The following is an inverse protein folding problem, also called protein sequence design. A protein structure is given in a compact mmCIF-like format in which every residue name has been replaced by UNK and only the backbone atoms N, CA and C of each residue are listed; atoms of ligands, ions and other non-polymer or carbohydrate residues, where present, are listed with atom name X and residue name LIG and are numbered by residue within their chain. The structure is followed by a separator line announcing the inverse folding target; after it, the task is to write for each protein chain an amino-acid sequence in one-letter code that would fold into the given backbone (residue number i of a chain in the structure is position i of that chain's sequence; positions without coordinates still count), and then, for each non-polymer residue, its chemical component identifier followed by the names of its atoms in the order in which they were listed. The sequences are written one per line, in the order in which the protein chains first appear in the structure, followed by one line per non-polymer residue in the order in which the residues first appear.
data_IF_025981983518
#
_entry.id   IF_025981983518
#
_cell.length_a   1.000
_cell.length_b   1.000
_cell.length_c   1.000
_cell.angle_alpha   90.00
_cell.angle_beta   90.00
_cell.angle_gamma   90.00
#
_symmetry.space_group_name_H-M   'P 1'
#
loop_
_entity.id
_entity.type
_entity.pdbx_description
1 polymer ?
#
# COMPACT_ATOMS: atom_id res chain seq x y z
N UNK A 1 2.85 68.57 36.87
CA UNK A 1 2.00 69.03 35.88
C UNK A 1 1.81 67.23 35.21
N UNK A 2 0.95 66.25 35.49
CA UNK A 2 0.26 65.26 34.27
C UNK A 2 1.35 64.07 34.15
N UNK A 3 1.57 63.48 34.82
CA UNK A 3 0.45 61.58 34.82
C UNK A 3 1.08 61.31 33.36
N UNK A 4 1.30 59.67 33.34
CA UNK A 4 0.93 58.49 33.26
C UNK A 4 1.54 57.54 32.62
N UNK A 5 1.60 56.29 33.87
CA UNK A 5 1.78 54.88 33.55
C UNK A 5 0.90 54.36 32.46
N UNK A 6 1.61 53.44 31.24
CA UNK A 6 0.54 52.91 30.28
C UNK A 6 1.38 51.15 30.73
N UNK A 7 -0.46 50.45 30.58
CA UNK A 7 -0.59 49.29 31.25
C UNK A 7 -0.24 48.13 30.24
N UNK A 8 0.15 46.76 30.95
CA UNK A 8 0.03 45.57 30.43
C UNK A 8 -0.91 45.54 29.41
N UNK A 9 -0.60 44.84 28.40
CA UNK A 9 -2.05 44.41 27.38
C UNK A 9 -1.62 42.54 26.94
N UNK A 10 -1.28 41.72 28.04
CA UNK A 10 -1.87 40.62 27.65
C UNK A 10 -3.23 40.04 26.48
N UNK A 11 -2.63 39.56 25.01
CA UNK A 11 -4.04 39.18 24.40
C UNK A 11 -4.24 37.20 24.99
N UNK A 12 -5.27 37.73 25.38
CA UNK A 12 -5.96 36.64 25.70
C UNK A 12 -6.82 36.18 24.57
N UNK A 13 -6.45 35.30 23.94
CA UNK A 13 -7.72 34.61 22.93
C UNK A 13 -8.65 33.33 23.68
N UNK A 14 -9.62 34.00 23.40
CA UNK A 14 -10.93 34.06 24.44
C UNK A 14 -10.98 32.60 23.06
N UNK A 15 -11.50 31.48 23.66
CA UNK A 15 -12.20 30.49 23.65
C UNK A 15 -13.94 31.02 23.60
N UNK A 16 -14.60 30.71 22.39
CA UNK A 16 -16.21 31.28 21.94
C UNK A 16 -16.21 29.54 22.43
N UNK A 17 -16.99 29.23 23.34
CA UNK A 17 -18.32 27.89 23.11
C UNK A 17 -19.22 28.41 22.45
N UNK A 18 -19.96 27.47 21.86
CA UNK A 18 -21.68 27.45 21.71
C UNK A 18 -22.04 25.90 22.17
N UNK A 19 -22.83 25.97 23.07
CA UNK A 19 -23.40 24.73 23.76
C UNK A 19 -24.51 24.53 22.81
N UNK A 20 -24.87 23.02 22.93
CA UNK A 20 -26.35 22.35 22.99
C UNK A 20 -25.82 21.26 22.44
N UNK A 21 -25.98 19.87 23.06
CA UNK A 21 -27.11 19.58 24.21
C UNK A 21 -27.04 18.64 25.40
N UNK A 22 -27.24 18.84 26.92
CA UNK A 22 -27.22 17.99 28.08
C UNK A 22 -28.05 17.01 27.31
N UNK A 23 -28.01 15.60 27.95
CA UNK A 23 -28.99 14.86 28.42
C UNK A 23 -27.89 14.18 29.41
N UNK A 24 -28.38 13.75 30.68
CA UNK A 24 -28.19 13.37 31.67
C UNK A 24 -29.15 12.20 31.65
N UNK A 25 -28.56 11.38 32.02
CA UNK A 25 -29.15 9.79 32.19
C UNK A 25 -28.35 9.08 32.67
N UNK A 26 -28.57 9.16 34.06
CA UNK A 26 -28.46 8.02 35.43
C UNK A 26 -27.62 6.31 34.69
N UNK A 27 -26.54 6.12 35.53
CA UNK A 27 -26.10 5.03 36.25
C UNK A 27 -27.17 3.63 35.68
N UNK A 28 -26.01 2.73 34.52
CA UNK A 28 -26.65 1.38 34.75
C UNK A 28 -26.41 0.55 33.66
N UNK A 29 -25.52 -0.41 33.80
CA UNK A 29 -25.18 -1.76 32.89
C UNK A 29 -25.68 -1.42 31.12
N UNK A 30 -24.65 -1.63 30.54
CA UNK A 30 -24.05 -2.58 29.47
C UNK A 30 -24.60 -2.21 27.86
N UNK A 31 -23.76 -2.91 26.78
CA UNK A 31 -24.34 -2.38 25.28
C UNK A 31 -23.10 -1.42 24.78
N UNK A 32 -22.32 -1.98 24.31
CA UNK A 32 -21.43 -1.99 23.15
C UNK A 32 -22.77 -0.80 21.63
N UNK A 33 -21.81 0.57 21.35
CA UNK A 33 -21.22 0.55 19.69
C UNK A 33 -20.29 1.52 19.62
N UNK A 34 -19.52 1.05 18.98
CA UNK A 34 -18.38 1.52 18.20
C UNK A 34 -18.71 2.56 16.91
N UNK A 35 -18.07 3.94 16.81
CA UNK A 35 -18.68 4.60 15.67
C UNK A 35 -17.91 3.63 14.68
N UNK A 36 -17.95 3.24 13.60
CA UNK A 36 -18.14 3.06 11.97
C UNK A 36 -17.10 4.37 11.42
N UNK A 37 -15.98 4.65 10.89
CA UNK A 37 -15.01 5.24 10.53
C UNK A 37 -14.75 4.55 8.85
N UNK A 38 -15.27 5.55 8.27
CA UNK A 38 -15.21 5.41 6.69
C UNK A 38 -13.73 5.15 6.32
N UNK A 39 -13.52 3.90 6.24
CA UNK A 39 -11.73 3.91 6.00
C UNK A 39 -11.38 3.97 4.63
N UNK A 40 -12.14 4.25 3.49
CA UNK A 40 -12.09 4.00 2.05
C UNK A 40 -11.16 5.29 1.46
N UNK A 41 -10.33 6.21 1.77
CA UNK A 41 -10.19 7.26 1.22
C UNK A 41 -8.60 7.80 1.33
N UNK A 42 -8.36 7.57 2.47
CA UNK A 42 -6.95 8.06 2.98
C UNK A 42 -6.11 6.23 3.18
N UNK A 43 -6.33 5.25 2.98
CA UNK A 43 -6.21 4.22 2.70
C UNK A 43 -4.94 4.24 1.28
N UNK A 44 -5.23 5.01 0.00
CA UNK A 44 -4.69 5.18 -1.11
C UNK A 44 -3.28 5.65 -1.36
N UNK A 45 -2.93 6.47 -0.77
CA UNK A 45 -1.77 7.30 -0.69
C UNK A 45 -0.91 7.10 0.38
N UNK A 46 -1.17 6.55 1.47
CA UNK A 46 -0.21 5.79 2.08
C UNK A 46 0.45 4.48 2.22
N UNK A 47 -0.56 3.37 1.49
CA UNK A 47 -0.21 2.70 0.71
C UNK A 47 1.12 2.14 -0.37
N UNK A 48 0.93 3.56 -1.02
CA UNK A 48 1.83 3.05 -2.36
C UNK A 48 3.33 4.00 -1.28
N UNK A 49 3.41 4.89 -0.54
CA UNK A 49 4.54 4.99 -0.08
C UNK A 49 5.29 3.91 0.93
N UNK A 50 4.57 2.95 1.15
CA UNK A 50 5.06 1.81 1.98
C UNK A 50 5.76 1.04 0.67
N UNK A 51 4.70 0.68 -0.07
CA UNK A 51 5.28 -0.45 -0.94
C UNK A 51 6.45 -0.10 -1.37
N UNK A 52 6.36 0.89 -2.00
CA UNK A 52 7.79 1.53 -2.23
C UNK A 52 8.78 1.61 -1.39
N UNK A 53 9.11 2.27 -0.30
CA UNK A 53 9.98 2.30 1.22
C UNK A 53 10.05 0.84 1.73
N UNK A 54 8.97 -0.19 1.49
CA UNK A 54 9.58 -1.68 2.21
C UNK A 54 10.44 -2.46 0.48
N UNK A 55 10.20 -1.80 -0.46
CA UNK A 55 11.11 -2.54 -1.27
C UNK A 55 12.98 -1.46 -1.38
N UNK A 56 13.03 -0.89 -1.22
CA UNK A 56 14.41 -0.23 -0.87
C UNK A 56 15.35 0.11 0.26
N UNK A 57 14.55 -0.01 1.22
CA UNK A 57 15.16 -0.06 2.36
C UNK A 57 15.26 -1.01 3.15
N UNK A 58 16.76 -1.89 3.20
CA UNK A 58 17.19 -3.23 3.76
C UNK A 58 18.31 -3.07 4.72
N UNK A 59 18.01 -2.35 5.53
CA UNK A 59 19.22 -2.17 7.43
C UNK A 59 18.63 -3.29 8.50
N UNK A 60 17.85 -4.32 8.22
CA UNK A 60 17.27 -4.76 9.10
C UNK A 60 17.02 -6.26 9.23
N UNK A 61 17.38 -7.30 9.60
CA UNK A 61 17.31 -8.71 9.61
C UNK A 61 16.05 -9.08 8.78
N UNK A 62 16.55 -9.19 7.72
CA UNK A 62 15.29 -10.28 6.75
C UNK A 62 15.36 -11.66 7.27
N UNK A 63 14.14 -12.30 7.13
CA UNK A 63 14.19 -13.84 6.97
C UNK A 63 12.77 -13.94 6.77
N UNK A 64 12.70 -15.61 5.77
CA UNK A 64 11.34 -15.89 5.01
C UNK A 64 10.81 -17.11 6.41
N UNK A 65 9.45 -16.72 6.82
CA UNK A 65 8.76 -17.51 7.55
C UNK A 65 7.68 -18.45 6.89
N UNK A 66 7.49 -19.62 7.04
CA UNK A 66 6.10 -19.94 6.55
C UNK A 66 4.51 -19.21 7.70
N UNK A 67 3.47 -18.74 6.96
CA UNK A 67 2.62 -17.83 7.87
C UNK A 67 2.14 -18.78 9.16
N UNK A 68 1.35 -19.77 8.83
CA UNK A 68 0.97 -21.21 9.30
C UNK A 68 2.33 -21.42 10.67
N UNK A 69 3.37 -21.33 10.43
CA UNK A 69 4.23 -22.15 11.56
C UNK A 69 4.56 -21.10 12.30
N UNK A 70 4.50 -20.10 12.11
CA UNK A 70 5.18 -18.32 12.86
C UNK A 70 3.90 -18.43 13.96
N UNK A 71 4.79 -18.19 14.95
CA UNK A 71 4.05 -17.75 16.33
C UNK A 71 3.10 -17.17 16.35
N UNK A 72 3.56 -15.68 15.65
CA UNK A 72 2.83 -14.77 16.01
C UNK A 72 2.24 -14.21 14.55
N UNK A 73 2.36 -14.46 13.20
CA UNK A 73 1.94 -14.53 12.25
C UNK A 73 0.52 -15.32 12.39
N UNK A 74 0.81 -17.30 12.43
CA UNK A 74 0.00 -17.61 12.48
C UNK A 74 -0.86 -17.55 13.40
N UNK A 75 -1.48 -16.41 13.92
CA UNK A 75 -2.45 -16.31 14.69
C UNK A 75 -3.43 -15.86 13.52
N UNK A 76 -3.36 -14.95 12.82
CA UNK A 76 -4.12 -14.02 11.63
C UNK A 76 -4.03 -14.24 10.32
N UNK A 77 -2.78 -15.51 10.22
CA UNK A 77 -2.83 -15.90 8.34
C UNK A 77 -2.48 -17.79 8.95
N UNK A 78 -3.21 -18.24 8.52
CA UNK A 78 -3.06 -20.10 8.23
C UNK A 78 -2.63 -20.61 7.39
N UNK A 79 -2.48 -19.90 6.02
CA UNK A 79 -1.91 -20.76 5.27
C UNK A 79 -0.69 -21.13 4.90
N UNK A 80 -0.17 -21.95 4.27
CA UNK A 80 1.28 -22.28 4.40
C UNK A 80 2.10 -21.20 3.49
N UNK A 81 1.27 -20.02 3.12
CA UNK A 81 2.64 -18.79 2.38
C UNK A 81 3.62 -18.60 3.21
N UNK A 82 5.01 -18.10 2.25
CA UNK A 82 6.22 -17.65 2.57
C UNK A 82 5.69 -16.08 2.62
N UNK A 83 6.68 -15.64 3.60
CA UNK A 83 6.51 -14.30 4.38
C UNK A 83 7.66 -13.49 4.02
N UNK A 84 8.16 -12.79 3.17
CA UNK A 84 9.91 -11.65 4.48
C UNK A 84 8.79 -11.32 5.97
N UNK A 85 9.61 -11.46 6.25
CA UNK A 85 10.09 -10.72 8.04
C UNK A 85 10.81 -10.37 8.04
N UNK A 86 10.81 -9.00 8.53
CA UNK A 86 11.17 -7.72 8.49
C UNK A 86 11.45 -7.06 9.83
N UNK A 87 12.55 -6.73 10.64
CA UNK A 87 12.22 -6.39 12.29
C UNK A 87 12.96 -4.93 11.81
N UNK A 88 12.26 -3.43 12.06
CA UNK A 88 12.67 -2.33 11.97
C UNK A 88 12.37 -1.31 13.23
N UNK A 89 12.82 -0.68 13.76
CA UNK A 89 12.85 -0.24 14.78
C UNK A 89 11.69 -0.65 16.00
N UNK A 90 10.22 -0.10 16.07
CA UNK A 90 9.49 -0.40 16.77
C UNK A 90 8.78 -1.84 16.24
N UNK A 91 8.64 -1.88 14.85
CA UNK A 91 8.06 -3.19 14.27
C UNK A 91 8.07 -4.67 13.64
N UNK A 92 7.65 -4.96 13.96
CA UNK A 92 7.39 -6.36 13.15
C UNK A 92 6.65 -6.17 11.99
N UNK A 93 7.53 -6.76 10.24
CA UNK A 93 6.62 -6.26 9.64
C UNK A 93 6.48 -7.79 8.30
N UNK A 94 5.56 -8.05 8.34
CA UNK A 94 5.44 -9.47 7.30
C UNK A 94 5.08 -9.05 5.90
N UNK A 95 5.31 -9.54 4.86
CA UNK A 95 5.16 -9.15 3.78
C UNK A 95 5.14 -10.27 2.70
N UNK A 96 3.85 -11.05 1.89
CA UNK A 96 3.69 -11.60 1.18
C UNK A 96 3.92 -10.70 -0.52
N UNK A 97 4.41 -10.99 -1.22
CA UNK A 97 3.94 -10.65 -2.77
C UNK A 97 3.10 -11.59 -3.41
N UNK A 98 2.17 -11.97 -4.16
CA UNK A 98 1.67 -12.80 -4.89
C UNK A 98 2.90 -12.50 -6.43
N UNK A 99 3.18 -14.00 -6.59
CA UNK A 99 3.52 -13.93 -8.47
C UNK A 99 2.62 -15.46 -8.60
N UNK A 100 2.65 -15.16 -10.20
CA UNK A 100 2.24 -16.30 -11.32
C UNK A 100 2.99 -16.87 -12.23
N UNK A 101 3.85 -17.95 -11.76
CA UNK A 101 4.62 -18.57 -12.36
C UNK A 101 6.04 -17.15 -12.30
N UNK A 102 6.80 -16.99 -11.13
CA UNK A 102 7.48 -16.08 -11.02
C UNK A 102 7.22 -14.77 -11.66
N UNK A 103 6.40 -14.20 -12.26
CA UNK A 103 5.82 -12.90 -12.78
C UNK A 103 5.01 -12.25 -11.48
N UNK A 104 5.84 -11.05 -11.06
CA UNK A 104 5.39 -10.68 -9.89
C UNK A 104 3.70 -9.51 -10.11
N UNK A 105 3.00 -9.58 -9.35
CA UNK A 105 1.53 -9.00 -9.78
C UNK A 105 1.64 -7.71 -8.63
N UNK A 106 1.39 -7.17 -9.84
CA UNK A 106 1.61 -5.30 -8.73
C UNK A 106 0.32 -5.24 -8.09
N UNK A 107 1.02 -4.75 -6.79
CA UNK A 107 -0.50 -4.71 -5.46
C UNK A 107 -0.94 -5.64 -5.13
N UNK A 108 -0.96 -7.04 -5.15
CA UNK A 108 -1.19 -7.95 -4.79
C UNK A 108 -0.32 -8.66 -3.97
N UNK A 109 -0.73 -8.35 -2.45
CA UNK A 109 -0.05 -8.63 -1.25
C UNK A 109 -0.97 -8.74 -0.22
N UNK A 110 -0.01 -9.31 1.02
CA UNK A 110 -0.60 -9.42 2.69
C UNK A 110 0.84 -8.80 2.76
N UNK A 111 0.28 -7.44 3.97
CA UNK A 111 1.21 -7.21 4.96
C UNK A 111 0.36 -6.88 6.16
N UNK A 112 1.87 -7.33 7.06
CA UNK A 112 1.36 -7.34 8.44
C UNK A 112 2.00 -6.81 9.51
N UNK A 113 1.63 -5.46 9.97
CA UNK A 113 2.43 -4.97 10.99
C UNK A 113 2.33 -4.63 12.46
N UNK A 114 2.91 -5.37 13.09
CA UNK A 114 3.15 -5.75 14.66
C UNK A 114 3.79 -4.86 15.25
N UNK A 115 3.63 -4.56 16.89
CA UNK A 115 4.39 -3.16 17.59
C UNK A 115 5.31 -4.52 18.03
N UNK A 116 6.79 -4.13 18.07
CA UNK A 116 7.56 -5.23 18.20
C UNK A 116 8.09 -5.66 19.93
N UNK A 117 7.36 -5.01 20.74
CA UNK A 117 7.38 -4.70 21.79
C UNK A 117 6.31 -5.63 22.78
N UNK A 118 4.58 -4.97 22.18
CA UNK A 118 3.52 -5.82 22.78
C UNK A 118 2.90 -6.76 21.78
N UNK A 119 3.22 -6.85 20.74
CA UNK A 119 3.22 -7.59 19.87
C UNK A 119 1.81 -7.93 19.51
N UNK A 120 0.93 -7.05 19.80
CA UNK A 120 -0.22 -6.26 19.13
C UNK A 120 0.04 -5.79 17.60
N UNK A 121 -1.15 -6.44 16.49
CA UNK A 121 -1.19 -5.39 15.29
C UNK A 121 -1.62 -4.49 15.45
N UNK A 122 -0.56 -3.77 14.57
CA UNK A 122 -0.54 -2.49 14.49
C UNK A 122 -1.97 -2.38 12.74
N UNK A 123 -1.41 -3.13 11.88
CA UNK A 123 -1.96 -2.85 10.58
C UNK A 123 -1.82 -4.47 10.03
N UNK A 124 -2.91 -4.36 9.41
CA UNK A 124 -3.15 -5.33 7.96
C UNK A 124 -3.80 -4.71 6.53
N UNK A 125 -2.83 -5.11 5.90
CA UNK A 125 -3.13 -4.42 4.58
C UNK A 125 -3.01 -5.68 3.66
N UNK A 126 -4.60 -6.39 3.09
CA UNK A 126 -4.88 -7.28 1.94
C UNK A 126 -5.07 -6.54 0.76
N UNK A 127 -4.52 -6.67 -0.29
CA UNK A 127 -4.87 -6.67 -1.64
C UNK A 127 -4.86 -7.67 -2.46
N UNK A 128 -5.90 -7.90 -3.27
CA UNK A 128 -5.90 -9.45 -4.03
C UNK A 128 -6.33 -9.19 -5.18
N UNK A 129 -5.78 -9.95 -6.19
CA UNK A 129 -6.76 -9.72 -7.02
C UNK A 129 -7.36 -11.21 -7.80
N UNK A 130 -8.83 -11.62 -8.02
CA UNK A 130 -9.27 -13.11 -8.40
C UNK A 130 -9.14 -13.24 -9.71
N UNK A 131 -9.07 -12.15 -10.80
CA UNK A 131 -9.42 -11.75 -11.95
C UNK A 131 -8.25 -12.32 -13.28
N UNK A 132 -7.24 -12.80 -12.28
CA UNK A 132 -6.08 -12.91 -12.96
C UNK A 132 -6.27 -14.68 -13.48
N UNK A 133 -5.01 -14.91 -14.57
CA UNK A 133 -4.86 -16.48 -14.96
C UNK A 133 -4.15 -16.88 -13.86
N UNK A 134 -4.39 -18.34 -13.85
CA UNK A 134 -3.59 -19.36 -13.05
C UNK A 134 -2.07 -19.44 -13.07
N UNK A 135 -2.03 -19.61 -14.39
CA UNK A 135 -0.69 -19.69 -15.39
C UNK A 135 -0.55 -18.76 -16.29
N UNK A 136 0.80 -18.17 -16.49
CA UNK A 136 1.26 -16.91 -17.35
C UNK A 136 1.04 -17.81 -18.89
N UNK A 137 0.21 -16.89 -19.50
CA UNK A 137 0.34 -17.21 -20.87
C UNK A 137 1.68 -16.91 -21.79
N UNK A 138 1.38 -17.46 -23.03
CA UNK A 138 2.52 -16.95 -23.74
C UNK A 138 2.77 -15.43 -23.93
N UNK A 139 3.92 -15.43 -24.07
CA UNK A 139 4.03 -13.53 -23.85
C UNK A 139 5.48 -13.60 -25.38
N UNK A 140 5.12 -12.49 -25.84
CA UNK A 140 6.29 -11.67 -26.13
C UNK A 140 7.49 -11.72 -25.67
N UNK A 141 8.57 -11.89 -26.29
CA UNK A 141 10.00 -11.71 -25.92
C UNK A 141 10.59 -10.10 -25.35
N UNK A 142 11.42 -10.10 -24.08
CA UNK A 142 11.81 -8.99 -23.61
C UNK A 142 12.37 -7.92 -25.00
N UNK A 143 12.95 -8.64 -26.16
CA UNK A 143 14.03 -7.83 -26.88
C UNK A 143 12.63 -7.44 -27.60
N UNK A 144 11.67 -7.83 -28.23
CA UNK A 144 10.37 -7.77 -28.90
C UNK A 144 9.69 -5.99 -28.37
N UNK A 145 9.57 -6.60 -26.90
CA UNK A 145 8.75 -5.45 -26.36
C UNK A 145 9.53 -3.86 -25.95
N UNK A 146 10.55 -4.09 -25.88
CA UNK A 146 11.84 -3.28 -25.98
C UNK A 146 11.77 -2.61 -26.83
N UNK A 147 11.92 -3.04 -28.58
CA UNK A 147 11.95 -2.65 -30.01
C UNK A 147 10.42 -1.99 -30.43
N UNK A 148 9.43 -2.49 -29.28
CA UNK A 148 8.54 -1.97 -30.04
C UNK A 148 7.89 -0.36 -29.09
N UNK A 149 8.88 -0.55 -28.06
CA UNK A 149 9.25 0.63 -27.49
C UNK A 149 10.00 2.05 -27.59
N UNK A 150 10.89 0.97 -28.81
CA UNK A 150 11.96 2.35 -29.51
C UNK A 150 12.96 2.25 -28.52
N UNK A 151 12.97 1.21 -27.79
CA UNK A 151 14.62 1.13 -26.71
C UNK A 151 13.86 1.05 -25.08
N UNK A 152 14.81 0.58 -24.32
CA UNK A 152 14.97 0.42 -22.85
C UNK A 152 14.83 -0.20 -22.51
N UNK A 153 14.73 -0.39 -20.49
CA UNK A 153 14.46 -2.08 -19.95
C UNK A 153 13.00 -2.34 -19.73
N UNK A 154 13.06 -3.42 -20.34
CA UNK A 154 11.63 -4.16 -19.99
C UNK A 154 11.49 -4.91 -18.74
N UNK A 155 10.63 -5.03 -17.94
CA UNK A 155 10.24 -5.71 -16.81
C UNK A 155 8.09 -6.64 -17.35
N UNK A 156 8.78 -7.94 -16.68
CA UNK A 156 7.17 -8.68 -17.07
C UNK A 156 6.49 -8.68 -15.59
N UNK A 157 5.24 -7.85 -15.74
CA UNK A 157 4.56 -7.86 -14.73
C UNK A 157 2.84 -8.05 -14.65
N UNK A 158 2.32 -8.21 -14.05
CA UNK A 158 0.91 -8.68 -13.92
C UNK A 158 0.33 -6.60 -13.17
N UNK A 159 0.28 -5.67 -14.52
CA UNK A 159 0.04 -4.01 -13.73
C UNK A 159 -1.03 -3.67 -13.65
N UNK A 160 -1.24 -2.96 -12.02
CA UNK A 160 -2.30 -2.87 -11.63
C UNK A 160 -2.49 -1.45 -12.34
N UNK A 161 -3.50 -1.20 -12.82
CA UNK A 161 -4.54 0.28 -13.38
C UNK A 161 -4.19 1.30 -12.60
N UNK A 162 -3.27 1.86 -11.54
CA UNK A 162 -3.02 2.94 -10.76
C UNK A 162 -1.30 3.09 -11.28
N UNK A 163 -1.17 2.28 -11.94
CA UNK A 163 0.20 2.17 -12.81
C UNK A 163 0.82 3.23 -14.01
N UNK A 164 -1.12 3.29 -14.07
CA UNK A 164 -1.29 4.48 -16.01
C UNK A 164 -1.50 5.54 -15.33
N UNK A 165 -0.85 6.51 -16.38
CA UNK A 165 -1.17 7.94 -16.48
C UNK A 165 -2.60 8.48 -16.53
N UNK A 166 -3.11 6.98 -17.85
CA UNK A 166 -4.62 7.20 -17.74
C UNK A 166 -4.89 5.70 -18.15
N UNK A 167 -5.85 5.61 -16.66
CA UNK A 167 -5.63 3.90 -16.74
C UNK A 167 -6.79 3.53 -17.30
N UNK A 168 -6.75 2.10 -17.80
CA UNK A 168 -8.10 1.32 -18.92
C UNK A 168 -9.01 1.69 -18.71
N UNK A 169 -10.13 1.10 -19.08
CA UNK A 169 -11.36 1.39 -18.78
C UNK A 169 -12.01 -0.04 -17.78
N UNK A 170 -10.64 -0.94 -18.52
CA UNK A 170 -11.18 -2.26 -18.02
C UNK A 170 -10.00 -2.91 -17.63
N UNK A 171 -9.78 -3.87 -16.53
CA UNK A 171 -8.76 -4.20 -15.73
C UNK A 171 -8.10 -4.76 -16.67
N UNK A 172 -6.60 -4.67 -16.31
CA UNK A 172 -5.63 -5.75 -17.24
C UNK A 172 -5.53 -6.73 -16.85
N UNK A 173 -5.98 -8.36 -17.50
CA UNK A 173 -5.89 -9.52 -17.06
C UNK A 173 -4.35 -10.50 -17.60
N UNK A 174 -3.97 -9.74 -18.79
CA UNK A 174 -2.62 -9.82 -19.60
C UNK A 174 -1.47 -9.71 -18.71
N UNK A 175 -0.55 -10.31 -18.26
CA UNK A 175 0.88 -9.80 -18.18
C UNK A 175 1.30 -8.77 -19.22
N UNK A 176 2.03 -7.73 -19.24
CA UNK A 176 2.35 -6.75 -19.17
C UNK A 176 4.06 -6.14 -19.82
N UNK A 177 4.99 -6.01 -20.42
CA UNK A 177 5.96 -5.31 -20.67
C UNK A 177 5.90 -3.60 -19.88
N UNK A 178 6.35 -3.94 -19.17
CA UNK A 178 6.37 -2.41 -18.58
C UNK A 178 8.26 -2.02 -18.70
N UNK A 179 8.28 -1.21 -20.21
CA UNK A 179 9.09 -0.52 -20.48
C UNK A 179 9.57 0.49 -20.47
N UNK A 180 11.37 1.20 -19.30
CA UNK A 180 11.31 2.03 -18.87
C UNK A 180 12.79 2.90 -20.03
N UNK A 181 12.74 4.12 -20.49
CA UNK A 181 13.24 4.61 -21.41
C UNK A 181 13.85 6.00 -20.73
N UNK A 182 14.49 6.49 -20.31
CA UNK A 182 14.54 7.80 -19.48
C UNK A 182 13.51 7.68 -18.38
N UNK A 183 12.99 8.91 -18.61
CA UNK A 183 11.50 9.24 -17.49
C UNK A 183 10.20 8.58 -18.49
N UNK A 184 10.05 8.05 -19.23
CA UNK A 184 9.10 7.50 -19.99
C UNK A 184 8.54 5.72 -20.11
N UNK A 185 7.93 5.42 -19.27
CA UNK A 185 7.57 4.31 -18.97
C UNK A 185 6.08 4.34 -19.82
N UNK A 186 6.49 2.89 -21.09
CA UNK A 186 5.88 2.35 -22.10
C UNK A 186 4.81 1.04 -21.54
N UNK A 187 3.82 0.89 -21.58
CA UNK A 187 3.10 -0.43 -20.87
C UNK A 187 2.59 -1.10 -21.85
N UNK A 188 2.74 -2.74 -22.33
CA UNK A 188 2.87 -3.05 -23.78
C UNK A 188 2.44 -4.74 -23.23
N UNK A 189 1.15 -4.87 -24.03
CA UNK A 189 0.64 -5.98 -23.83
C UNK A 189 1.34 -7.42 -23.90
N UNK A 190 1.66 -7.63 -23.09
CA UNK A 190 2.65 -9.11 -23.60
C UNK A 190 2.10 -10.20 -24.44
N UNK A 191 1.28 -10.36 -25.02
CA UNK A 191 0.50 -11.76 -25.05
C UNK A 191 0.49 -11.21 -26.77
N UNK A 192 0.77 -10.15 -27.21
CA UNK A 192 0.16 -9.63 -28.49
C UNK A 192 0.65 -8.55 -28.63
N UNK A 193 1.54 -7.66 -27.97
CA UNK A 193 2.86 -6.66 -28.16
C UNK A 193 2.27 -5.32 -28.50
N UNK A 194 0.88 -4.99 -28.14
CA UNK A 194 -0.28 -4.03 -28.33
C UNK A 194 0.35 -2.58 -27.43
N UNK A 195 0.50 -1.47 -27.67
CA UNK A 195 1.09 -0.56 -26.40
C UNK A 195 -0.56 -0.21 -26.38
N UNK A 196 -0.29 -0.32 -24.43
CA UNK A 196 -1.87 -0.10 -23.88
C UNK A 196 -1.88 1.20 -23.35
N UNK A 197 -0.50 1.85 -22.99
CA UNK A 197 -0.30 3.46 -22.65
C UNK A 197 0.95 3.42 -22.01
N UNK A 198 0.61 4.81 -20.88
CA UNK A 198 2.07 5.22 -20.72
C UNK A 198 1.87 4.98 -19.04
N UNK A 199 2.89 4.56 -18.30
CA UNK A 199 2.93 4.43 -16.83
C UNK A 199 3.76 5.70 -16.38
N UNK A 200 3.68 5.67 -14.75
CA UNK A 200 3.76 6.75 -13.81
C UNK A 200 5.23 6.66 -14.03
N UNK A 201 6.16 7.85 -14.32
CA UNK A 201 7.60 7.35 -13.50
C UNK A 201 7.41 7.57 -11.87
N UNK A 202 8.45 6.97 -11.33
CA UNK A 202 9.06 6.95 -9.92
C UNK A 202 9.36 8.52 -9.78
N UNK A 203 9.16 9.17 -8.75
CA UNK A 203 9.56 10.46 -8.50
C UNK A 203 11.28 10.40 -8.67
#
# INVERSE_FOLDING_TARGET
MKSKTRYVGLIAITISALIVGIAIFTSGDDLLEKPEVSDQEQAANESDVIDETLRENHDGNVTVVIASEDKLLGQYEKSDRHFKKSVFNRTITYVHYRSIDDVPVDRDHRIYVFDKNTKALIRKAIYSRDDLPEHLPPVISKEQAESIAGGGSATLRFVSPQFFVSPPEQALKNPCWVVRSGDTITIIDATNGKTLGYGIPPP
#
